data_IF_895823092282
#
_entry.id   IF_895823092282
#
_cell.length_a   1.000
_cell.length_b   1.000
_cell.length_c   1.000
_cell.angle_alpha   90.00
_cell.angle_beta   90.00
_cell.angle_gamma   90.00
#
_symmetry.space_group_name_H-M   'P 1'
#
loop_
_entity.id
_entity.type
_entity.pdbx_description
1 polymer ?
#
# COMPACT_ATOMS: atom_id res chain seq x y z
N UNK A 1 72.96 -24.53 -16.21
CA UNK A 1 72.42 -23.29 -15.68
C UNK A 1 71.17 -23.27 -16.25
N UNK A 2 69.92 -23.93 -15.49
CA UNK A 2 68.46 -24.34 -16.50
C UNK A 2 67.42 -24.24 -15.52
N UNK A 3 66.65 -22.93 -16.47
CA UNK A 3 65.29 -22.06 -15.71
C UNK A 3 64.46 -22.80 -16.34
N UNK A 4 63.65 -23.67 -14.99
CA UNK A 4 61.95 -24.27 -15.30
C UNK A 4 61.02 -23.11 -14.83
N UNK A 5 60.67 -22.97 -16.21
CA UNK A 5 59.40 -22.05 -16.33
C UNK A 5 57.96 -23.38 -15.72
N UNK A 6 57.38 -22.53 -14.74
CA UNK A 6 56.64 -23.33 -13.91
C UNK A 6 55.08 -22.85 -14.89
N UNK A 7 54.32 -23.47 -15.63
CA UNK A 7 53.73 -23.02 -16.23
C UNK A 7 52.04 -23.62 -15.47
N UNK A 8 52.04 -22.66 -14.90
CA UNK A 8 50.25 -23.24 -14.11
C UNK A 8 49.27 -23.05 -15.11
N UNK A 9 48.48 -24.28 -15.59
CA UNK A 9 47.41 -24.63 -15.73
C UNK A 9 46.27 -24.21 -15.49
N UNK A 10 45.72 -23.55 -15.17
CA UNK A 10 44.34 -23.15 -14.67
C UNK A 10 43.31 -23.95 -15.77
N UNK A 11 42.63 -24.81 -14.53
CA UNK A 11 41.88 -25.83 -15.00
C UNK A 11 40.74 -25.21 -15.25
N UNK A 12 39.71 -26.30 -15.98
CA UNK A 12 38.53 -25.71 -16.54
C UNK A 12 37.30 -25.28 -15.66
N UNK A 13 37.67 -25.76 -14.29
CA UNK A 13 36.50 -24.94 -13.10
C UNK A 13 36.25 -23.54 -13.20
N UNK A 14 37.81 -22.81 -13.44
CA UNK A 14 37.32 -21.36 -13.18
C UNK A 14 36.59 -20.79 -14.15
N UNK A 15 36.97 -21.06 -15.38
CA UNK A 15 35.80 -21.08 -16.94
C UNK A 15 34.11 -21.21 -16.20
N UNK A 16 34.30 -22.32 -15.49
CA UNK A 16 32.66 -22.47 -15.59
C UNK A 16 31.73 -21.90 -14.42
N UNK A 17 32.43 -21.42 -13.42
CA UNK A 17 32.21 -20.81 -12.29
C UNK A 17 31.84 -19.05 -12.72
N UNK A 18 32.96 -18.29 -13.86
CA UNK A 18 32.38 -17.35 -13.57
C UNK A 18 31.92 -16.80 -15.12
N UNK A 19 31.67 -17.63 -15.40
CA UNK A 19 30.01 -17.83 -17.00
C UNK A 19 29.05 -18.14 -15.94
N UNK A 20 28.83 -18.96 -15.08
CA UNK A 20 27.48 -19.17 -13.94
C UNK A 20 27.06 -17.89 -13.90
N UNK A 21 28.23 -17.10 -12.51
CA UNK A 21 28.26 -16.01 -12.01
C UNK A 21 27.68 -14.37 -13.17
N UNK A 22 28.58 -14.33 -14.09
CA UNK A 22 28.20 -13.92 -15.59
C UNK A 22 26.49 -13.74 -15.76
N UNK A 23 26.10 -14.87 -16.39
CA UNK A 23 24.76 -15.76 -16.92
C UNK A 23 23.66 -15.51 -15.24
N UNK A 24 23.72 -15.32 -14.29
CA UNK A 24 22.98 -14.94 -12.92
C UNK A 24 22.65 -13.34 -12.62
N UNK A 25 23.77 -12.99 -12.89
CA UNK A 25 24.08 -11.38 -12.63
C UNK A 25 23.26 -10.66 -13.88
N UNK A 26 23.50 -11.38 -14.88
CA UNK A 26 22.64 -10.78 -16.05
C UNK A 26 21.09 -10.96 -16.31
N UNK A 27 20.62 -12.29 -15.75
CA UNK A 27 19.55 -12.86 -15.77
C UNK A 27 18.51 -11.60 -14.38
N UNK A 28 19.41 -11.40 -13.41
CA UNK A 28 18.37 -10.15 -12.33
C UNK A 28 18.39 -9.21 -12.79
N UNK A 29 19.34 -8.47 -13.13
CA UNK A 29 19.56 -7.65 -13.87
C UNK A 29 17.94 -7.41 -15.19
N UNK A 30 18.39 -8.39 -15.78
CA UNK A 30 16.74 -8.03 -16.84
C UNK A 30 15.71 -8.17 -16.41
N UNK A 31 15.62 -8.93 -15.02
CA UNK A 31 14.26 -9.18 -14.32
C UNK A 31 13.95 -7.89 -13.02
N UNK A 32 14.93 -7.04 -13.08
CA UNK A 32 15.02 -5.82 -12.60
C UNK A 32 14.57 -4.52 -13.47
N UNK A 33 14.80 -4.32 -14.38
CA UNK A 33 15.05 -3.85 -15.69
C UNK A 33 12.85 -3.67 -15.87
N UNK A 34 12.42 -5.15 -16.37
CA UNK A 34 11.22 -5.52 -16.60
C UNK A 34 10.11 -4.67 -15.18
N UNK A 35 11.12 -5.03 -14.29
CA UNK A 35 9.74 -4.51 -13.26
C UNK A 35 9.54 -3.24 -13.38
N UNK A 36 10.48 -2.29 -12.97
CA UNK A 36 10.78 -1.08 -13.29
C UNK A 36 10.08 -0.37 -14.90
N UNK A 37 9.60 -1.09 -15.38
CA UNK A 37 9.02 -0.83 -17.08
C UNK A 37 7.52 -0.60 -16.42
N UNK A 38 7.32 -2.09 -15.86
CA UNK A 38 6.12 -2.30 -15.27
C UNK A 38 5.41 -1.03 -14.50
N UNK A 39 6.39 -1.04 -13.37
CA UNK A 39 6.11 0.28 -12.65
C UNK A 39 5.67 1.90 -13.36
N UNK A 40 6.85 1.96 -14.18
CA UNK A 40 6.13 3.18 -14.60
C UNK A 40 5.03 3.31 -15.72
N UNK A 41 4.33 1.85 -15.93
CA UNK A 41 3.44 1.81 -16.65
C UNK A 41 2.25 2.08 -15.70
N UNK A 42 2.35 1.36 -14.62
CA UNK A 42 1.50 1.63 -13.71
C UNK A 42 1.25 2.82 -13.29
N UNK A 43 1.63 3.60 -13.01
CA UNK A 43 2.49 5.55 -12.48
C UNK A 43 1.50 5.89 -13.90
N UNK A 44 1.52 5.82 -14.98
CA UNK A 44 1.03 6.56 -16.16
C UNK A 44 -0.86 5.83 -16.12
N UNK A 45 -0.75 4.90 -16.03
CA UNK A 45 -2.13 4.05 -15.90
C UNK A 45 -2.93 4.66 -14.78
N UNK A 46 -2.30 5.23 -13.60
CA UNK A 46 -2.52 5.88 -12.25
C UNK A 46 -3.24 7.30 -12.89
N UNK A 47 -1.91 7.82 -13.18
CA UNK A 47 -2.54 9.12 -13.68
C UNK A 47 -3.48 9.43 -14.40
N UNK A 48 -3.30 8.46 -15.56
CA UNK A 48 -4.77 8.48 -16.80
C UNK A 48 -5.81 8.76 -15.69
N UNK A 49 -5.92 7.31 -14.63
CA UNK A 49 -7.54 7.39 -14.11
C UNK A 49 -7.65 8.35 -13.33
N UNK A 50 -6.90 9.45 -12.35
CA UNK A 50 -6.63 10.84 -12.11
C UNK A 50 -7.41 12.21 -13.14
N UNK A 51 -7.26 11.95 -14.12
CA UNK A 51 -7.51 13.03 -15.02
C UNK A 51 -8.87 12.47 -15.24
N UNK A 52 -9.25 10.88 -15.76
CA UNK A 52 -10.74 10.17 -16.07
C UNK A 52 -11.68 10.49 -15.44
N UNK A 53 -11.44 10.23 -13.62
CA UNK A 53 -12.12 10.43 -12.62
C UNK A 53 -12.30 12.22 -12.29
N UNK A 54 -11.55 13.31 -12.06
CA UNK A 54 -11.57 14.55 -12.03
C UNK A 54 -12.97 15.25 -11.88
N UNK A 55 -13.85 14.67 -12.70
CA UNK A 55 -14.68 15.76 -11.98
C UNK A 55 -16.00 14.89 -11.09
N UNK A 56 -15.41 13.63 -10.67
CA UNK A 56 -15.96 13.05 -9.69
C UNK A 56 -15.25 13.18 -8.16
N UNK A 57 -14.04 12.82 -8.63
CA UNK A 57 -12.77 12.98 -7.21
C UNK A 57 -12.53 14.56 -6.62
N UNK A 58 -12.60 15.25 -7.67
CA UNK A 58 -12.00 16.76 -7.51
C UNK A 58 -10.19 16.72 -7.47
N UNK A 59 -10.26 15.55 -8.09
CA UNK A 59 -8.59 15.65 -8.15
C UNK A 59 -8.01 15.21 -9.73
N UNK A 60 -7.43 16.09 -9.99
CA UNK A 60 -7.55 15.77 -11.51
C UNK A 60 -5.83 15.29 -12.04
N UNK A 61 -5.15 15.68 -11.18
CA UNK A 61 -3.37 15.02 -11.02
C UNK A 61 -3.18 14.47 -9.29
N UNK A 62 -2.26 13.90 -8.97
CA UNK A 62 -2.02 13.31 -7.53
C UNK A 62 -0.83 14.03 -7.40
N UNK A 63 -1.06 14.48 -6.47
CA UNK A 63 0.03 14.98 -5.46
C UNK A 63 1.36 14.28 -5.25
N UNK A 64 2.54 15.16 -5.82
CA UNK A 64 3.89 14.63 -5.84
C UNK A 64 4.36 14.07 -4.84
N UNK A 65 4.08 14.47 -3.37
CA UNK A 65 4.71 13.52 -2.23
C UNK A 65 3.33 12.00 -2.28
N UNK A 66 2.42 11.85 -2.84
CA UNK A 66 1.51 10.24 -3.10
C UNK A 66 2.61 9.74 -4.01
N UNK A 67 2.58 10.73 -5.34
CA UNK A 67 2.87 9.62 -6.49
C UNK A 67 4.83 9.07 -5.95
N UNK A 68 5.39 10.06 -5.71
CA UNK A 68 6.58 9.67 -5.04
C UNK A 68 6.22 8.11 -4.01
N UNK A 69 5.67 8.47 -2.85
CA UNK A 69 5.53 7.25 -2.26
C UNK A 69 4.96 6.11 -3.11
N UNK A 70 4.51 6.15 -3.85
CA UNK A 70 3.42 5.29 -5.07
C UNK A 70 4.73 4.43 -5.77
N UNK A 71 5.83 5.47 -6.36
CA UNK A 71 7.23 4.77 -7.17
C UNK A 71 8.24 4.40 -6.08
N UNK A 72 8.15 4.33 -5.01
CA UNK A 72 9.18 4.36 -3.50
C UNK A 72 9.21 2.57 -2.96
N UNK A 73 7.67 2.41 -3.41
CA UNK A 73 7.22 0.81 -2.23
C UNK A 73 6.81 -0.04 -3.35
N UNK A 74 7.83 -1.04 -3.23
CA UNK A 74 7.99 -2.43 -4.40
C UNK A 74 6.61 -3.07 -4.45
N UNK A 75 5.63 -2.81 -4.74
CA UNK A 75 4.28 -3.26 -5.22
C UNK A 75 4.53 -5.01 -4.74
N UNK A 76 5.19 -5.58 -5.76
CA UNK A 76 5.76 -6.91 -6.06
C UNK A 76 6.25 -7.18 -4.59
N UNK A 77 6.87 -6.95 -3.50
CA UNK A 77 7.07 -7.75 -2.42
C UNK A 77 5.63 -7.46 -1.36
N UNK A 78 4.56 -7.15 -2.00
CA UNK A 78 3.28 -7.40 -1.21
C UNK A 78 2.03 -8.43 -1.65
N UNK A 79 2.69 -9.15 -2.91
CA UNK A 79 1.66 -10.11 -3.60
C UNK A 79 2.41 -11.14 -3.28
N UNK A 80 1.96 -12.54 -3.46
CA UNK A 80 2.47 -13.65 -3.47
C UNK A 80 3.28 -13.96 -5.14
N UNK A 81 4.21 -14.64 -4.88
CA UNK A 81 5.40 -15.40 -6.01
C UNK A 81 4.50 -15.34 -6.83
N UNK A 82 3.59 -16.26 -7.39
CA UNK A 82 3.14 -16.32 -8.09
C UNK A 82 1.62 -15.46 -8.52
N UNK A 83 1.64 -14.16 -8.21
CA UNK A 83 1.29 -12.65 -8.90
C UNK A 83 2.32 -11.83 -9.12
N UNK A 84 3.87 -11.95 -8.69
CA UNK A 84 5.09 -11.18 -8.83
C UNK A 84 4.70 -10.38 -9.81
N UNK A 85 4.66 -11.61 -11.25
CA UNK A 85 4.66 -10.71 -12.39
C UNK A 85 3.24 -9.53 -12.97
N UNK A 86 2.34 -9.71 -11.99
CA UNK A 86 1.04 -9.01 -11.80
C UNK A 86 0.67 -7.76 -11.04
N UNK A 87 2.24 -7.90 -10.19
CA UNK A 87 1.54 -6.66 -9.34
C UNK A 87 1.71 -5.49 -9.64
N UNK A 88 2.24 -5.05 -10.44
CA UNK A 88 2.24 -3.63 -11.38
C UNK A 88 0.55 -3.33 -12.21
N UNK A 89 -0.45 -4.22 -12.68
CA UNK A 89 -1.25 -4.41 -13.06
C UNK A 89 -2.33 -3.28 -12.39
N UNK A 90 -2.50 -2.34 -12.85
CA UNK A 90 -3.93 -1.67 -12.33
C UNK A 90 -5.03 -2.16 -11.84
N UNK A 91 -5.00 -3.19 -11.20
CA UNK A 91 -6.34 -4.17 -10.48
C UNK A 91 -6.21 -4.68 -9.26
N UNK A 92 -7.17 -5.22 -8.25
CA UNK A 92 -6.65 -6.01 -7.34
C UNK A 92 -6.38 -7.32 -7.33
N UNK A 93 -5.58 -7.62 -6.49
CA UNK A 93 -4.96 -8.89 -6.56
C UNK A 93 -5.37 -10.25 -5.41
N UNK A 94 -5.92 -11.15 -5.70
CA UNK A 94 -6.04 -12.00 -4.21
C UNK A 94 -4.61 -12.04 -3.55
N UNK A 95 -4.87 -11.97 -2.49
CA UNK A 95 -3.61 -12.54 -1.15
C UNK A 95 -3.94 -13.48 -0.57
N UNK A 96 -5.07 -13.97 -0.41
CA UNK A 96 -4.82 -15.50 0.30
C UNK A 96 -6.42 -15.16 1.26
N UNK A 97 -6.75 -16.05 2.19
CA UNK A 97 -8.15 -15.42 2.76
C UNK A 97 -9.20 -14.98 2.89
N UNK A 98 -9.90 -14.61 1.56
CA UNK A 98 -10.79 -13.87 0.70
C UNK A 98 -10.59 -12.65 0.75
N UNK A 99 -9.01 -11.94 0.66
CA UNK A 99 -8.86 -10.84 0.70
C UNK A 99 -7.87 -10.52 -0.37
N UNK A 100 -7.77 -9.12 -0.51
CA UNK A 100 -7.00 -8.63 -1.92
C UNK A 100 -6.11 -7.45 -1.47
N UNK A 101 -4.90 -7.16 -2.81
CA UNK A 101 -3.95 -5.95 -2.34
C UNK A 101 -5.43 -5.24 -3.62
N UNK A 102 -5.27 -3.63 -2.67
CA UNK A 102 -6.36 -3.37 -3.50
C UNK A 102 -5.84 -2.61 -5.01
N UNK A 103 -6.32 -2.00 -5.76
CA UNK A 103 -6.08 -1.58 -7.60
C UNK A 103 -5.10 -0.42 -7.03
N UNK A 104 -4.00 -0.13 -7.73
CA UNK A 104 -2.84 1.02 -7.44
C UNK A 104 -3.70 2.08 -7.35
N UNK A 105 -4.27 2.30 -8.37
CA UNK A 105 -5.46 3.66 -8.24
C UNK A 105 -6.03 4.10 -7.34
N UNK A 106 -6.83 3.33 -6.43
CA UNK A 106 -7.66 3.20 -5.62
C UNK A 106 -6.66 3.73 -4.25
N UNK A 107 -5.56 2.82 -4.07
CA UNK A 107 -4.38 3.09 -3.17
C UNK A 107 -4.33 4.53 -3.11
N UNK A 108 -3.54 5.00 -4.57
CA UNK A 108 -2.79 5.99 -5.08
C UNK A 108 -4.20 7.53 -4.37
N UNK A 109 -5.69 7.15 -4.41
CA UNK A 109 -6.48 8.56 -4.69
C UNK A 109 -6.79 8.17 -3.26
N UNK A 110 -6.77 7.09 -2.38
CA UNK A 110 -7.10 6.96 -1.06
C UNK A 110 -6.69 8.31 -0.54
N UNK A 111 -4.62 7.86 -0.72
CA UNK A 111 -3.63 8.44 0.11
C UNK A 111 -3.67 9.95 0.03
N UNK A 112 -3.82 10.18 -1.44
CA UNK A 112 -4.25 11.65 -2.01
C UNK A 112 -5.11 12.40 -1.77
N UNK A 113 -6.64 11.80 -1.06
CA UNK A 113 -7.57 12.95 -0.51
C UNK A 113 -7.69 12.63 1.07
N UNK A 114 -6.97 12.07 1.26
CA UNK A 114 -6.60 12.17 3.03
C UNK A 114 -5.26 13.50 3.26
N UNK A 115 -4.82 14.02 2.28
CA UNK A 115 -4.19 15.31 2.22
C UNK A 115 -3.07 15.39 3.75
N UNK A 116 -2.46 14.46 3.40
CA UNK A 116 -1.12 14.44 4.66
C UNK A 116 -0.35 15.17 4.71
N UNK A 117 0.29 15.36 5.65
CA UNK A 117 1.72 15.74 5.87
C UNK A 117 2.55 15.00 6.44
N UNK A 118 3.65 15.49 6.38
CA UNK A 118 5.13 14.38 7.10
C UNK A 118 4.84 14.20 8.45
N UNK A 119 4.69 14.93 9.14
CA UNK A 119 4.22 15.03 10.71
C UNK A 119 3.03 14.00 10.67
N UNK A 120 2.43 13.87 10.06
CA UNK A 120 0.46 13.20 10.35
C UNK A 120 0.82 11.78 10.74
N UNK A 121 0.20 11.73 11.59
CA UNK A 121 -0.43 10.47 12.39
C UNK A 121 -1.67 9.39 11.78
N UNK A 122 -1.61 8.41 11.13
CA UNK A 122 -2.31 8.03 10.35
C UNK A 122 -2.92 6.79 10.98
N UNK A 123 -4.09 6.28 10.92
CA UNK A 123 -4.71 4.71 11.47
C UNK A 123 -5.18 4.25 9.83
N UNK A 124 -5.06 2.92 9.73
CA UNK A 124 -5.70 2.04 8.63
C UNK A 124 -5.88 1.19 8.95
N UNK A 125 -7.50 0.43 8.75
CA UNK A 125 -8.26 -0.62 9.01
C UNK A 125 -8.35 -1.19 7.77
N UNK A 126 -7.75 -2.57 7.89
CA UNK A 126 -7.46 -3.53 6.77
C UNK A 126 -6.10 -3.22 6.72
N UNK A 127 -5.14 -3.96 7.37
CA UNK A 127 -3.66 -3.69 6.43
C UNK A 127 -3.60 -4.65 5.77
N UNK A 128 -4.16 -6.25 5.54
CA UNK A 128 -4.17 -6.96 4.53
C UNK A 128 -2.85 -7.56 3.93
N UNK A 129 -2.15 -6.82 3.04
CA UNK A 129 -0.39 -7.20 2.69
C UNK A 129 0.34 -5.93 3.30
N UNK A 130 0.34 -5.29 3.52
CA UNK A 130 0.36 -3.82 4.12
C UNK A 130 0.82 -2.97 3.32
N UNK A 131 0.36 -3.23 2.30
CA UNK A 131 0.66 -2.24 0.70
C UNK A 131 0.54 -0.61 1.21
N UNK A 132 -0.67 -0.57 1.72
CA UNK A 132 -1.51 0.87 1.71
C UNK A 132 -0.66 1.43 2.71
N UNK A 133 -0.40 0.26 4.08
CA UNK A 133 0.50 1.06 5.53
C UNK A 133 1.84 1.37 4.32
N UNK A 134 2.42 0.85 3.98
CA UNK A 134 4.02 1.21 3.71
C UNK A 134 3.66 2.37 2.47
N UNK A 135 2.79 2.47 1.86
CA UNK A 135 2.72 3.61 0.98
C UNK A 135 2.19 4.81 2.10
N UNK A 136 1.48 4.50 2.81
CA UNK A 136 1.53 5.44 3.96
C UNK A 136 2.67 6.25 4.97
N UNK A 137 3.31 5.36 4.75
CA UNK A 137 4.76 5.44 5.83
C UNK A 137 5.66 6.14 5.11
N UNK A 138 5.36 5.96 3.83
CA UNK A 138 6.23 7.57 3.01
C UNK A 138 6.27 8.62 3.19
N UNK A 139 5.01 8.69 3.92
CA UNK A 139 4.54 10.20 3.66
C UNK A 139 4.18 10.67 5.36
N UNK A 140 3.88 9.71 6.08
CA UNK A 140 2.89 10.03 7.49
C UNK A 140 4.35 10.27 8.24
N UNK A 141 4.75 10.67 9.62
CA UNK A 141 5.44 10.15 10.89
C UNK A 141 4.89 8.75 11.65
N UNK A 142 4.06 8.45 11.58
CA UNK A 142 3.57 7.46 12.13
C UNK A 142 2.29 6.61 11.41
N UNK A 143 2.13 5.36 11.32
CA UNK A 143 1.06 4.77 10.63
C UNK A 143 0.84 3.67 11.64
N UNK A 144 -0.17 2.99 12.46
CA UNK A 144 -1.13 2.82 12.77
C UNK A 144 -2.15 1.96 11.91
N UNK A 145 -1.68 0.79 12.07
CA UNK A 145 -2.77 -0.60 11.04
C UNK A 145 -3.49 -1.85 11.76
N UNK A 146 -4.56 -2.04 11.62
CA UNK A 146 -4.98 -2.95 12.47
C UNK A 146 -5.74 -3.99 11.16
N UNK A 147 -5.53 -5.06 11.86
CA UNK A 147 -5.92 -6.03 10.49
C UNK A 147 -6.75 -7.28 11.59
N UNK A 148 -7.90 -7.54 11.26
CA UNK A 148 -8.67 -8.54 11.94
C UNK A 148 -8.03 -10.01 11.66
N UNK A 149 -8.15 -10.78 10.64
CA UNK A 149 -7.54 -11.69 10.12
C UNK A 149 -5.92 -11.94 9.98
N UNK A 150 -5.26 -12.64 11.31
CA UNK A 150 -4.59 -12.77 12.53
C UNK A 150 -3.32 -13.37 11.19
N UNK A 151 -3.45 -14.30 10.16
CA UNK A 151 -2.01 -14.73 9.52
C UNK A 151 -2.04 -14.09 8.38
N UNK A 152 -2.59 -12.51 7.85
CA UNK A 152 -2.34 -11.53 7.38
C UNK A 152 -1.43 -10.97 8.03
N UNK A 153 -1.76 -10.18 9.16
CA UNK A 153 -1.24 -9.33 9.97
C UNK A 153 0.09 -9.91 10.34
N UNK A 154 0.35 -11.31 10.81
CA UNK A 154 1.75 -11.40 11.19
C UNK A 154 2.44 -11.51 9.72
N UNK A 155 1.88 -11.93 8.74
CA UNK A 155 2.87 -11.62 7.49
C UNK A 155 2.89 -10.35 6.97
N UNK A 156 2.14 -9.84 7.51
CA UNK A 156 2.24 -7.74 6.79
C UNK A 156 3.13 -7.27 8.05
N UNK A 157 3.07 -7.55 8.96
CA UNK A 157 3.95 -6.92 10.01
C UNK A 157 5.55 -7.75 9.70
N UNK A 158 5.79 -9.00 9.36
CA UNK A 158 7.23 -9.39 9.56
C UNK A 158 7.95 -8.95 7.59
N UNK A 159 6.98 -8.70 6.94
CA UNK A 159 7.23 -8.11 5.96
C UNK A 159 7.50 -6.89 5.71
N UNK A 160 6.96 -5.76 6.70
CA UNK A 160 7.19 -4.73 6.69
C UNK A 160 8.41 -3.98 7.39
N UNK A 161 8.66 -5.26 8.35
CA UNK A 161 9.87 -5.09 9.31
C UNK A 161 10.98 -5.93 8.56
N UNK A 162 10.91 -6.31 7.01
CA UNK A 162 12.17 -6.85 6.85
C UNK A 162 12.43 -6.05 5.36
N UNK A 163 11.36 -5.06 5.17
CA UNK A 163 11.24 -4.13 4.41
C UNK A 163 12.29 -2.29 5.15
N UNK A 164 12.20 -2.70 6.46
CA UNK A 164 13.12 -1.36 6.98
C UNK A 164 11.57 -0.36 7.74
N UNK A 165 10.24 -0.75 7.48
CA UNK A 165 9.41 0.01 7.84
C UNK A 165 9.74 0.09 9.58
N UNK A 166 9.74 1.35 10.10
CA UNK A 166 9.86 1.50 11.73
C UNK A 166 8.83 2.14 11.49
N UNK A 167 8.15 2.84 11.52
CA UNK A 167 7.06 4.17 11.47
C UNK A 167 5.72 3.47 11.49
N UNK A 168 6.15 2.13 11.50
CA UNK A 168 4.31 0.93 11.18
C UNK A 168 4.19 -0.03 12.20
N UNK A 169 2.93 0.46 12.87
CA UNK A 169 2.73 -0.37 14.28
C UNK A 169 1.45 -1.42 13.66
N UNK A 170 1.15 -2.26 13.75
CA UNK A 170 0.28 -3.56 13.36
C UNK A 170 -0.10 -4.25 14.54
N UNK A 171 -1.29 -4.25 14.76
CA UNK A 171 -2.37 -4.70 15.56
C UNK A 171 -3.54 -5.66 14.84
N UNK A 172 -3.45 -6.69 15.42
CA UNK A 172 -4.53 -7.48 15.16
C UNK A 172 -5.79 -7.53 16.05
N UNK A 173 -6.79 -6.98 15.42
CA UNK A 173 -8.14 -7.09 16.10
C UNK A 173 -9.49 -6.51 15.13
N UNK A 174 -9.80 -6.00 15.59
CA UNK A 174 -11.39 -5.11 14.75
C UNK A 174 -11.33 -3.93 14.76
N UNK A 175 -10.96 -3.45 13.54
CA UNK A 175 -10.83 -2.15 13.02
C UNK A 175 -11.99 -1.37 13.79
N UNK A 176 -13.48 -1.78 13.87
CA UNK A 176 -14.77 -1.15 13.88
C UNK A 176 -14.23 -0.64 15.56
N UNK A 177 -13.42 -0.93 16.28
CA UNK A 177 -12.98 0.06 17.55
C UNK A 177 -11.62 0.89 17.02
N UNK A 178 -11.01 0.94 16.17
CA UNK A 178 -9.77 1.62 15.92
C UNK A 178 -8.92 1.45 17.13
N UNK A 179 -7.84 2.32 17.44
CA UNK A 179 -7.26 2.43 18.13
C UNK A 179 -6.96 3.43 19.22
N UNK A 180 -8.09 3.24 20.39
CA UNK A 180 -8.10 4.33 21.29
C UNK A 180 -7.31 5.02 21.77
N UNK A 181 -5.80 3.85 22.28
CA UNK A 181 -4.75 4.44 22.81
C UNK A 181 -3.61 5.01 22.02
N UNK A 182 -3.60 4.86 20.79
CA UNK A 182 -2.96 5.84 19.78
C UNK A 182 -3.62 6.90 19.11
N UNK A 183 -5.05 7.20 19.60
CA UNK A 183 -5.51 8.32 19.09
C UNK A 183 -4.88 10.17 19.47
N UNK A 184 -5.54 10.34 19.07
CA UNK A 184 -6.00 11.43 18.06
C UNK A 184 -5.19 10.82 16.85
N UNK A 185 -5.78 10.90 15.48
CA UNK A 185 -4.91 10.84 14.28
C UNK A 185 -5.63 11.76 13.20
N UNK A 186 -4.91 12.28 12.38
CA UNK A 186 -4.88 13.21 11.78
C UNK A 186 -5.39 13.06 10.24
N UNK A 187 -5.05 11.66 10.27
CA UNK A 187 -5.50 10.73 8.82
C UNK A 187 -6.40 9.20 9.59
N UNK A 188 -7.32 9.03 9.16
CA UNK A 188 -7.88 7.66 9.09
C UNK A 188 -8.57 7.31 7.81
N UNK A 189 -8.15 5.89 6.88
CA UNK A 189 -8.36 5.53 5.94
C UNK A 189 -8.65 3.73 6.31
N UNK A 190 -9.80 3.56 5.56
CA UNK A 190 -10.64 2.12 6.10
C UNK A 190 -10.49 1.67 4.35
N UNK A 191 -9.79 0.70 3.93
CA UNK A 191 -9.29 -0.54 3.20
C UNK A 191 -10.55 -1.47 2.83
N UNK A 192 -11.59 -1.39 3.97
CA UNK A 192 -13.15 -2.89 3.57
C UNK A 192 -14.38 -1.79 3.98
N UNK A 193 -15.20 -2.53 2.72
CA UNK A 193 -16.80 -2.17 2.56
C UNK A 193 -17.58 -2.02 4.06
N UNK A 194 -18.26 -0.84 4.90
CA UNK A 194 -19.34 -1.39 5.42
C UNK A 194 -20.05 -0.05 6.00
N UNK A 195 -20.25 -0.17 7.06
CA UNK A 195 -20.90 1.32 8.04
C UNK A 195 -19.59 2.18 8.47
N UNK A 196 -20.28 3.47 8.52
CA UNK A 196 -19.04 4.27 9.09
C UNK A 196 -19.66 4.09 10.64
N UNK A 197 -18.17 3.27 11.45
CA UNK A 197 -17.94 2.94 12.61
C UNK A 197 -18.25 4.38 13.52
N UNK A 198 -18.62 4.92 14.25
CA UNK A 198 -18.68 6.41 15.07
C UNK A 198 -17.47 6.45 16.36
N UNK A 199 -16.86 4.80 16.52
CA UNK A 199 -15.72 5.34 17.20
C UNK A 199 -14.46 5.77 16.28
N UNK A 200 -14.41 5.96 15.00
CA UNK A 200 -13.12 6.05 14.54
C UNK A 200 -13.43 7.55 13.87
N UNK A 201 -14.73 8.20 13.87
CA UNK A 201 -14.68 9.66 14.19
C UNK A 201 -14.90 10.62 15.34
N UNK A 202 -14.60 9.58 15.71
CA UNK A 202 -14.14 10.17 17.76
C UNK A 202 -12.75 10.36 17.78
N UNK A 203 -11.93 9.20 17.54
CA UNK A 203 -10.83 9.14 17.14
C UNK A 203 -9.63 10.09 16.43
N UNK A 204 -10.81 10.51 15.21
CA UNK A 204 -10.29 12.09 13.99
C UNK A 204 -10.14 13.20 14.83
N UNK A 205 -8.87 13.63 14.89
CA UNK A 205 -8.52 15.15 15.14
C UNK A 205 -9.38 16.15 14.57
N UNK A 206 -9.94 16.99 15.04
CA UNK A 206 -10.23 18.47 14.73
C UNK A 206 -9.48 18.59 13.60
N UNK A 207 -9.44 19.03 12.64
CA UNK A 207 -8.97 19.30 11.23
C UNK A 207 -8.64 17.96 10.59
N UNK A 208 -8.83 16.85 10.95
CA UNK A 208 -8.45 15.43 10.36
C UNK A 208 -9.26 15.25 9.27
N UNK A 209 -9.31 14.12 8.96
CA UNK A 209 -9.71 13.38 7.64
C UNK A 209 -9.77 11.82 7.52
N UNK A 210 -11.23 11.20 7.06
CA UNK A 210 -11.30 9.91 6.59
C UNK A 210 -11.70 9.60 5.57
N UNK A 211 -11.12 8.36 5.03
CA UNK A 211 -11.38 8.31 3.68
C UNK A 211 -11.86 6.84 3.89
N UNK A 212 -13.10 6.23 3.49
CA UNK A 212 -13.64 5.00 3.65
C UNK A 212 -14.80 5.05 2.72
N UNK A 213 -14.69 3.58 2.33
CA UNK A 213 -16.00 3.04 1.55
C UNK A 213 -17.08 2.61 1.86
N UNK A 214 -18.03 3.14 2.06
CA UNK A 214 -19.76 3.00 2.39
C UNK A 214 -20.30 2.37 1.80
N UNK A 215 -21.21 0.81 2.43
CA UNK A 215 -22.51 0.36 1.80
C UNK A 215 -23.68 1.56 1.56
N UNK A 216 -24.16 1.61 0.28
CA UNK A 216 -25.08 2.24 0.35
C UNK A 216 -26.70 1.06 0.92
N UNK A 217 -27.91 1.56 0.46
CA UNK A 217 -29.42 0.59 0.58
C UNK A 217 -29.28 -0.15 -0.60
N UNK A 218 -28.93 0.04 -1.72
CA UNK A 218 -29.23 -0.54 -2.85
C UNK A 218 -28.19 -1.72 -2.73
N UNK A 219 -27.39 -1.90 -1.87
CA UNK A 219 -26.08 -3.00 -2.08
C UNK A 219 -24.90 -2.56 -2.59
N UNK A 220 -24.94 -1.61 -3.29
CA UNK A 220 -23.32 -0.74 -4.07
C UNK A 220 -22.62 0.11 -2.59
N UNK A 221 -21.42 0.83 -3.28
CA UNK A 221 -20.13 1.44 -2.33
C UNK A 221 -20.16 2.52 -3.42
N UNK A 222 -20.08 3.32 -2.65
CA UNK A 222 -19.22 4.72 -2.46
C UNK A 222 -18.27 5.17 -1.83
N UNK A 223 -16.81 5.63 -1.83
CA UNK A 223 -15.86 6.36 -1.72
C UNK A 223 -16.10 7.68 -0.67
N UNK A 224 -16.18 7.66 0.63
CA UNK A 224 -16.70 8.83 1.19
C UNK A 224 -15.12 9.42 1.95
N UNK A 225 -15.40 10.95 1.70
CA UNK A 225 -14.35 11.86 2.57
C UNK A 225 -15.02 12.38 3.62
N UNK A 226 -14.78 12.06 4.41
CA UNK A 226 -15.51 12.72 5.97
C UNK A 226 -14.13 13.73 6.63
N UNK A 227 -14.66 14.97 6.56
CA UNK A 227 -13.99 15.89 7.05
C UNK A 227 -14.37 16.62 8.63
N UNK A 228 -13.32 16.62 9.54
CA UNK A 228 -13.66 16.71 10.95
C UNK A 228 -13.06 18.51 11.11
N UNK A 229 -13.70 19.65 10.79
CA UNK A 229 -13.58 20.79 11.02
C UNK A 229 -12.59 20.92 12.23
N UNK A 230 -12.10 22.52 12.64
CA UNK A 230 -11.41 22.66 13.63
C UNK A 230 -12.46 22.69 14.96
N UNK A 231 -13.86 23.49 14.77
CA UNK A 231 -14.76 23.43 15.77
C UNK A 231 -15.51 21.59 16.29
N UNK A 232 -14.95 20.42 15.91
CA UNK A 232 -15.49 18.85 15.35
C UNK A 232 -16.21 19.04 14.64
N UNK A 233 -16.89 19.80 13.77
CA UNK A 233 -18.41 20.03 12.86
C UNK A 233 -17.98 18.17 12.10
N UNK A 234 -18.64 17.98 11.33
CA UNK A 234 -18.50 16.63 10.72
C UNK A 234 -19.33 16.54 9.15
N UNK A 235 -18.55 16.77 8.06
CA UNK A 235 -18.97 17.25 6.94
C UNK A 235 -18.57 15.87 5.63
N UNK A 236 -19.30 15.35 5.07
CA UNK A 236 -18.94 14.28 4.45
C UNK A 236 -19.72 14.20 2.74
N UNK A 237 -18.66 13.96 1.58
CA UNK A 237 -18.77 14.10 0.36
C UNK A 237 -18.84 13.05 -0.32
N UNK A 238 -19.61 12.35 -1.14
CA UNK A 238 -19.31 11.16 -1.72
C UNK A 238 -17.89 11.61 -2.98
N UNK A 239 -17.48 10.27 -3.49
CA UNK A 239 -16.10 10.95 -3.94
C UNK A 239 -16.49 9.56 -5.97
N UNK A 240 -16.53 8.56 -5.41
CA UNK A 240 -16.90 8.11 -6.76
C UNK A 240 -17.31 6.39 -6.53
N UNK A 241 -17.76 5.66 -6.82
CA UNK A 241 -18.36 4.09 -6.57
C UNK A 241 -17.57 3.47 -6.92
N UNK A 242 -17.22 2.61 -5.64
CA UNK A 242 -15.81 1.03 -5.46
C UNK A 242 -16.40 0.09 -5.27
N UNK A 243 -15.89 -0.91 -5.52
CA UNK A 243 -16.08 -2.07 -4.59
C UNK A 243 -14.60 -2.60 -3.86
N UNK A 244 -15.16 -2.51 -2.35
CA UNK A 244 -13.95 -3.20 -1.57
C UNK A 244 -14.54 -4.70 -0.95
N UNK A 245 -13.46 -5.68 -0.57
CA UNK A 245 -14.05 -6.83 0.15
C UNK A 245 -15.04 -6.17 1.66
N UNK A 246 -15.94 -6.90 2.36
CA UNK A 246 -16.45 -6.34 3.63
C UNK A 246 -16.02 -6.48 4.37
N UNK A 247 -15.96 -5.22 5.39
CA UNK A 247 -14.98 -5.05 7.09
C UNK A 247 -16.18 -6.22 7.86
N UNK A 248 -15.07 -7.01 8.10
CA UNK A 248 -15.36 -8.00 9.09
C UNK A 248 -15.59 -7.99 10.65
N UNK A 249 -15.66 -8.44 11.46
CA UNK A 249 -15.95 -8.09 12.92
C UNK A 249 -17.60 -8.05 13.86
N UNK A 250 -17.25 -7.61 14.68
CA UNK A 250 -18.93 -7.20 15.31
C UNK A 250 -19.33 -6.38 15.40
N UNK A 251 -20.23 -6.38 15.17
CA UNK A 251 -21.16 -5.49 14.27
C UNK A 251 -22.32 -5.00 15.34
#
# INVERSE_FOLDING_TARGET
>A
MILNACNRRSGPHHHLILTVVMTLVSIVALADDQSETRHQRMLKEIAGDFRRTAHLTGRGEMQEIVESAIRDVPRHEFVSKGHADRAYVNRPLSIGHGQTISQPYIVALMTDLLDLESRSRVLEIGTGSGYQAAVLAEIASEVFTIEIVEPLAKSAEKRLERLGYDNIRVRIGDGNYGWPEAAPFDGIIVTAGGRLPPVLVEQLKPGGRMVIPINLSDGSQELIVLDKNLSGEISQRSVLPVRFVPITGEN
#
